data_IF_880944412706
#
_entry.id   IF_880944412706
#
_cell.length_a   1.000
_cell.length_b   1.000
_cell.length_c   1.000
_cell.angle_alpha   90.00
_cell.angle_beta   90.00
_cell.angle_gamma   90.00
#
_symmetry.space_group_name_H-M   'P 1'
#
loop_
_entity.id
_entity.type
_entity.pdbx_description
1 polymer ?
#
# COMPACT_ATOMS: atom_id res chain seq x y z
N UNK A 1 -8.99 -7.42 -4.59
CA UNK A 1 -10.38 -8.19 -4.17
C UNK A 1 -10.68 -7.40 -3.34
N UNK A 2 -11.17 -6.28 -3.16
CA UNK A 2 -11.22 -5.22 -2.26
C UNK A 2 -12.76 -5.72 -1.68
N UNK A 3 -13.13 -6.58 -0.38
CA UNK A 3 -14.62 -6.41 0.21
C UNK A 3 -14.43 -5.27 1.14
N UNK A 4 -15.20 -4.06 0.78
CA UNK A 4 -15.26 -3.14 1.95
C UNK A 4 -16.15 -2.91 3.27
N UNK A 5 -15.63 -2.85 4.23
CA UNK A 5 -16.59 -2.78 5.30
C UNK A 5 -16.94 -1.31 5.06
N UNK A 6 -18.69 -1.04 5.25
CA UNK A 6 -19.18 0.26 5.23
C UNK A 6 -18.90 0.56 7.09
N UNK A 7 -17.89 1.78 7.64
CA UNK A 7 -18.17 2.43 8.79
C UNK A 7 -18.70 3.39 8.57
N UNK A 8 -19.72 3.58 9.61
CA UNK A 8 -20.71 4.76 9.56
C UNK A 8 -19.81 6.11 9.75
N UNK A 9 -19.95 7.00 8.90
CA UNK A 9 -19.61 8.48 8.64
C UNK A 9 -19.92 9.17 10.52
N UNK A 10 -18.39 10.29 10.21
CA UNK A 10 -18.70 10.86 11.80
C UNK A 10 -19.74 11.93 11.53
N UNK A 11 -20.29 12.37 12.68
CA UNK A 11 -21.47 13.31 12.80
C UNK A 11 -21.01 14.74 12.62
N UNK A 12 -21.13 15.71 11.26
CA UNK A 12 -21.57 16.89 11.53
C UNK A 12 -20.09 17.90 11.42
N UNK A 13 -19.60 18.05 10.61
CA UNK A 13 -18.28 19.64 10.75
C UNK A 13 -17.87 20.05 9.59
N UNK A 14 -18.50 21.20 8.70
CA UNK A 14 -18.23 21.78 7.81
C UNK A 14 -17.24 22.59 7.82
N UNK A 15 -16.43 22.00 7.56
CA UNK A 15 -15.03 22.39 7.04
C UNK A 15 -14.88 22.60 5.40
N UNK A 16 -14.61 23.41 4.68
CA UNK A 16 -14.43 23.92 3.65
C UNK A 16 -13.10 22.64 3.41
N UNK A 17 -13.09 21.56 3.10
CA UNK A 17 -11.98 21.40 2.72
C UNK A 17 -11.73 21.56 1.16
N UNK A 18 -10.63 22.38 0.12
CA UNK A 18 -10.38 22.52 -0.98
C UNK A 18 -10.48 21.22 -1.36
N UNK A 19 -11.72 21.06 -2.94
CA UNK A 19 -10.96 19.36 -3.53
C UNK A 19 -10.04 19.74 -4.17
N UNK A 20 -9.43 18.71 -3.64
CA UNK A 20 -8.07 18.65 -4.37
C UNK A 20 -8.92 18.11 -5.85
N UNK A 21 -8.73 18.76 -6.66
CA UNK A 21 -8.94 18.37 -8.12
C UNK A 21 -7.72 16.73 -8.26
N UNK A 22 -7.93 15.92 -8.25
CA UNK A 22 -7.33 15.12 -8.77
C UNK A 22 -7.34 15.18 -10.23
N UNK A 23 -5.42 15.18 -11.15
CA UNK A 23 -6.01 15.22 -12.40
C UNK A 23 -6.71 13.83 -12.75
N UNK A 24 -7.50 14.23 -13.63
CA UNK A 24 -8.00 13.31 -14.62
C UNK A 24 -7.52 11.91 -14.71
N UNK A 25 -7.06 10.74 -14.59
CA UNK A 25 -6.55 9.93 -15.24
C UNK A 25 -6.23 9.93 -16.39
N UNK A 26 -5.30 9.94 -16.94
CA UNK A 26 -4.97 10.10 -18.60
C UNK A 26 -5.84 8.88 -18.93
N UNK A 27 -6.35 9.02 -19.82
CA UNK A 27 -7.31 8.26 -20.57
C UNK A 27 -6.72 6.60 -21.19
N UNK A 28 -6.27 5.82 -20.25
CA UNK A 28 -5.86 5.12 -20.86
C UNK A 28 -6.90 4.22 -21.18
N UNK A 29 -7.20 4.05 -22.28
CA UNK A 29 -8.24 3.24 -23.39
C UNK A 29 -8.37 1.67 -22.00
N UNK A 30 -8.66 1.39 -20.99
CA UNK A 30 -9.00 0.22 -20.12
C UNK A 30 -10.11 0.25 -19.75
N UNK A 31 -11.01 0.53 -21.08
CA UNK A 31 -12.31 -0.45 -21.23
C UNK A 31 -11.90 -1.75 -21.35
N UNK A 32 -12.50 -2.54 -20.10
CA UNK A 32 -12.79 -3.82 -20.49
C UNK A 32 -13.79 -3.76 -21.33
N UNK A 33 -13.12 -3.92 -22.64
CA UNK A 33 -14.50 -4.31 -23.69
C UNK A 33 -15.37 -5.25 -23.20
N UNK A 34 -16.66 -5.38 -23.10
CA UNK A 34 -17.40 -5.75 -22.96
C UNK A 34 -17.55 -7.01 -23.18
N UNK A 35 -16.46 -7.70 -23.69
CA UNK A 35 -16.18 -9.05 -23.93
C UNK A 35 -15.19 -9.60 -23.26
N UNK A 36 -14.80 -8.90 -22.04
CA UNK A 36 -13.94 -9.55 -21.10
C UNK A 36 -12.38 -9.82 -21.60
N UNK A 37 -11.83 -9.05 -22.95
CA UNK A 37 -10.53 -9.19 -23.14
C UNK A 37 -9.86 -8.71 -22.29
N UNK A 38 -8.46 -9.20 -21.74
CA UNK A 38 -7.76 -9.29 -21.17
C UNK A 38 -6.82 -7.70 -21.57
N UNK A 39 -6.21 -6.68 -21.36
CA UNK A 39 -5.29 -5.50 -21.65
C UNK A 39 -4.03 -6.30 -21.79
N UNK A 40 -3.16 -6.63 -22.44
CA UNK A 40 -2.14 -6.81 -22.83
C UNK A 40 -1.16 -5.00 -22.52
N UNK A 41 -0.18 -5.40 -21.69
CA UNK A 41 0.41 -3.95 -21.27
C UNK A 41 1.46 -3.65 -22.33
N UNK A 42 2.09 -2.90 -23.01
CA UNK A 42 2.70 -2.21 -24.16
C UNK A 42 4.27 -2.59 -23.38
N UNK A 43 5.02 -2.20 -24.34
CA UNK A 43 6.29 -1.73 -23.53
C UNK A 43 6.86 -0.46 -22.47
N UNK A 44 5.94 0.53 -23.34
CA UNK A 44 5.98 1.87 -22.88
C UNK A 44 5.32 1.95 -21.17
N UNK A 45 3.94 1.32 -21.46
CA UNK A 45 3.06 1.36 -19.90
C UNK A 45 3.56 0.09 -19.27
N UNK A 46 4.51 -0.95 -19.19
CA UNK A 46 5.75 -1.58 -18.21
C UNK A 46 6.17 -1.03 -17.61
N UNK A 47 7.22 -0.23 -18.33
CA UNK A 47 7.99 0.97 -18.06
C UNK A 47 7.50 1.66 -17.25
N UNK A 48 6.02 2.51 -17.29
CA UNK A 48 5.58 3.03 -16.48
C UNK A 48 5.44 3.02 -14.91
N UNK A 49 4.47 1.22 -15.22
CA UNK A 49 4.43 0.34 -14.05
C UNK A 49 5.87 -0.20 -13.51
N UNK A 50 7.14 -0.34 -14.03
CA UNK A 50 8.01 -0.80 -12.90
C UNK A 50 7.91 1.03 -12.25
N UNK A 51 8.59 2.35 -12.66
CA UNK A 51 8.58 3.40 -12.48
C UNK A 51 7.48 3.63 -11.11
N UNK A 52 6.33 3.33 -11.27
CA UNK A 52 4.94 3.54 -10.15
C UNK A 52 5.92 2.56 -9.08
N UNK A 53 6.07 1.01 -9.12
CA UNK A 53 6.70 0.10 -8.44
C UNK A 53 7.93 1.16 -7.85
N UNK A 54 8.50 1.11 -8.32
CA UNK A 54 10.00 1.22 -7.81
C UNK A 54 10.10 2.50 -6.91
N UNK A 55 9.15 3.57 -6.94
CA UNK A 55 8.47 4.69 -6.16
C UNK A 55 7.94 4.29 -4.64
N UNK A 56 7.06 3.33 -4.98
CA UNK A 56 6.65 2.71 -3.87
C UNK A 56 7.44 1.87 -2.84
N UNK A 57 8.23 1.57 -4.02
CA UNK A 57 9.57 0.73 -2.72
C UNK A 57 10.32 1.55 -2.03
N UNK A 58 10.57 3.03 -2.79
CA UNK A 58 11.42 3.72 -2.02
C UNK A 58 10.63 4.37 -0.93
N UNK A 59 9.40 4.68 -0.80
CA UNK A 59 9.05 4.86 0.13
C UNK A 59 8.79 4.17 1.18
N UNK A 60 8.93 2.49 1.12
CA UNK A 60 8.66 2.00 2.41
C UNK A 60 10.16 1.09 2.90
N UNK A 61 11.24 1.97 1.69
CA UNK A 61 12.63 2.07 2.05
C UNK A 61 13.02 2.86 3.02
N UNK A 62 12.60 4.62 2.40
CA UNK A 62 12.99 5.34 3.31
C UNK A 62 12.24 5.52 4.62
N UNK A 63 10.47 5.07 4.89
CA UNK A 63 10.29 5.32 5.93
C UNK A 63 10.70 4.03 7.33
N UNK A 64 11.16 3.48 6.77
CA UNK A 64 11.67 2.16 7.84
C UNK A 64 12.72 2.92 8.45
N UNK A 65 13.52 3.78 8.19
CA UNK A 65 14.37 4.68 9.43
C UNK A 65 13.54 5.27 10.91
N UNK A 66 12.44 5.48 10.00
CA UNK A 66 10.93 6.53 10.99
C UNK A 66 10.58 5.31 12.23
N UNK A 67 10.24 3.93 12.25
CA UNK A 67 9.08 2.83 12.00
C UNK A 67 10.21 2.55 13.96
N UNK A 68 9.96 3.78 14.90
CA UNK A 68 10.30 3.34 16.05
C UNK A 68 9.53 3.42 17.49
N UNK A 69 9.70 2.81 18.57
CA UNK A 69 9.04 2.88 19.41
C UNK A 69 8.71 4.34 19.93
N UNK A 70 7.51 4.39 20.30
CA UNK A 70 7.35 5.68 20.36
C UNK A 70 6.48 6.67 19.79
N UNK A 71 6.63 6.76 17.97
CA UNK A 71 6.33 7.40 16.68
C UNK A 71 5.11 6.70 16.69
N UNK A 72 3.83 8.00 16.63
CA UNK A 72 2.58 7.75 16.09
C UNK A 72 2.43 7.41 14.68
N UNK A 73 1.80 6.34 14.47
CA UNK A 73 1.47 5.94 13.26
C UNK A 73 0.80 6.88 12.10
N UNK A 74 0.02 8.19 12.72
CA UNK A 74 0.14 9.47 12.06
C UNK A 74 1.09 9.98 11.60
N UNK A 75 2.27 10.13 12.28
CA UNK A 75 3.57 10.63 12.33
C UNK A 75 3.84 10.02 10.69
N UNK A 76 3.95 8.49 10.72
CA UNK A 76 4.15 7.72 9.69
C UNK A 76 3.96 7.89 8.59
N UNK A 77 2.47 8.51 8.78
CA UNK A 77 1.56 8.65 7.44
C UNK A 77 1.92 10.03 7.11
N UNK A 78 1.80 11.05 7.62
CA UNK A 78 2.73 12.04 7.03
C UNK A 78 3.98 12.48 6.68
N UNK A 79 4.94 11.56 7.21
CA UNK A 79 6.13 11.72 6.62
C UNK A 79 6.22 11.02 5.45
N UNK A 80 5.60 9.71 5.04
CA UNK A 80 5.00 9.49 3.47
C UNK A 80 4.44 10.03 2.70
N UNK A 81 3.31 10.47 3.49
CA UNK A 81 2.51 12.13 2.64
C UNK A 81 3.54 12.49 2.16
N UNK A 82 4.61 13.57 2.77
CA UNK A 82 5.48 14.29 2.43
C UNK A 82 6.82 14.29 1.23
N UNK A 83 6.88 13.03 1.23
CA UNK A 83 7.86 12.22 -0.03
C UNK A 83 6.93 12.34 -0.89
N UNK A 84 6.02 11.19 -0.68
CA UNK A 84 5.28 10.90 -1.81
C UNK A 84 4.55 12.45 -2.81
N UNK A 85 4.25 13.41 -2.31
CA UNK A 85 3.97 13.95 -3.04
C UNK A 85 4.68 15.39 -3.17
N UNK A 86 5.72 15.50 -2.63
CA UNK A 86 6.68 16.93 -2.62
C UNK A 86 7.86 16.44 -3.08
N UNK A 87 8.52 15.03 -2.88
CA UNK A 87 9.63 14.43 -3.39
C UNK A 87 10.09 13.59 -4.56
N UNK A 88 8.93 12.64 -4.56
CA UNK A 88 8.33 12.03 -6.06
C UNK A 88 7.48 12.32 -6.79
N UNK A 89 7.20 13.70 -6.30
CA UNK A 89 5.72 14.35 -7.34
C UNK A 89 4.69 13.61 -8.17
N UNK A 90 4.38 12.63 -6.59
CA UNK A 90 3.35 11.19 -7.15
C UNK A 90 2.10 11.75 -6.16
N UNK A 91 0.92 10.89 -6.43
CA UNK A 91 -0.16 10.64 -5.72
C UNK A 91 -0.09 9.60 -4.73
N UNK A 92 -0.15 9.71 -3.08
CA UNK A 92 -0.77 8.70 -2.68
C UNK A 92 -2.03 7.93 -3.01
N UNK A 93 -2.57 6.92 -3.28
CA UNK A 93 -3.66 6.31 -4.22
C UNK A 93 -4.79 6.27 -2.60
N UNK A 94 -4.29 5.89 -1.52
CA UNK A 94 -5.37 5.47 -0.53
C UNK A 94 -6.36 6.84 -0.22
N UNK A 95 -5.41 8.31 -0.66
CA UNK A 95 -6.01 9.52 0.40
C UNK A 95 -7.31 9.52 -0.96
N UNK A 96 -8.58 9.72 0.00
CA UNK A 96 -9.28 10.05 -0.36
C UNK A 96 -10.34 9.06 -1.29
N UNK A 97 -9.54 8.06 -1.53
CA UNK A 97 -10.21 7.12 -2.09
C UNK A 97 -11.28 6.24 -1.25
N UNK A 98 -12.60 6.18 -1.31
CA UNK A 98 -14.06 5.78 -0.56
C UNK A 98 -14.04 6.70 0.69
N UNK A 99 -13.22 7.73 0.86
CA UNK A 99 -13.80 8.10 1.94
C UNK A 99 -12.61 7.93 2.61
N UNK A 100 -11.23 7.24 2.58
CA UNK A 100 -10.24 6.77 3.22
C UNK A 100 -9.11 8.09 3.81
N UNK A 101 -9.15 8.41 5.31
CA UNK A 101 -8.53 10.04 5.14
C UNK A 101 -7.31 9.75 5.43
N UNK A 102 -6.36 8.93 4.91
CA UNK A 102 -4.99 9.05 5.02
C UNK A 102 -4.25 8.34 3.53
N UNK A 103 -2.61 9.11 3.64
CA UNK A 103 -2.21 8.56 2.54
C UNK A 103 -1.35 6.65 2.74
N UNK A 104 -1.18 6.48 3.75
CA UNK A 104 -1.05 4.89 3.61
C UNK A 104 -1.59 4.17 5.04
N UNK A 105 -1.29 2.92 4.81
CA UNK A 105 -1.91 2.06 5.68
C UNK A 105 -1.10 1.67 6.79
N UNK A 106 -1.56 1.26 8.43
CA UNK A 106 -0.66 0.82 9.28
C UNK A 106 -1.34 0.21 9.72
N UNK A 107 -0.95 -1.62 9.52
CA UNK A 107 -1.48 -2.30 10.43
C UNK A 107 -0.93 -2.77 11.38
N UNK A 108 -0.85 -2.62 12.40
CA UNK A 108 -0.22 -3.08 13.88
C UNK A 108 -0.63 -4.23 14.32
N UNK A 109 0.30 -5.35 14.77
CA UNK A 109 -0.26 -6.89 15.61
C UNK A 109 -1.23 -7.39 14.72
N UNK A 110 -2.12 -7.29 15.47
CA UNK A 110 -3.57 -8.26 14.92
C UNK A 110 -4.38 -7.66 13.86
N UNK A 111 -4.22 -6.31 13.49
CA UNK A 111 -5.12 -5.74 12.63
C UNK A 111 -4.52 -6.20 11.33
N UNK A 112 -5.55 -6.86 10.43
CA UNK A 112 -5.28 -7.95 9.42
C UNK A 112 -4.41 -6.45 8.20
N UNK A 113 -5.30 -5.62 7.77
CA UNK A 113 -4.84 -4.89 6.61
C UNK A 113 -5.38 -3.81 6.67
N UNK A 114 -5.41 -2.88 6.17
CA UNK A 114 -6.33 -1.38 6.23
C UNK A 114 -6.47 -0.82 7.33
N UNK A 115 -5.08 -0.50 8.15
CA UNK A 115 -5.50 0.18 9.64
C UNK A 115 -5.16 1.78 9.13
N UNK A 116 -5.82 2.59 9.61
CA UNK A 116 -5.63 3.59 9.56
C UNK A 116 -4.88 4.63 10.24
N UNK A 117 -4.07 5.09 9.97
CA UNK A 117 -3.00 5.63 10.43
C UNK A 117 -3.76 6.58 11.67
N UNK A 118 -3.30 7.07 13.40
CA UNK A 118 -3.76 7.74 13.89
C UNK A 118 -2.93 7.92 15.19
N UNK A 119 -3.12 8.53 16.50
CA UNK A 119 -2.87 8.72 17.21
C UNK A 119 -1.78 7.16 18.24
N UNK A 120 -1.91 6.29 17.85
CA UNK A 120 -1.51 4.98 18.14
C UNK A 120 -0.27 5.10 18.30
N UNK A 121 0.93 5.16 19.52
CA UNK A 121 1.99 5.18 19.50
C UNK A 121 2.60 3.74 19.47
N UNK A 122 3.51 3.29 18.50
CA UNK A 122 3.96 2.19 18.10
C UNK A 122 5.31 1.48 19.39
N UNK A 123 5.00 0.51 20.02
CA UNK A 123 6.04 -0.42 21.11
C UNK A 123 6.96 -0.86 20.44
N UNK A 124 7.89 -1.12 21.73
CA UNK A 124 8.83 -2.14 21.53
C UNK A 124 8.47 -3.24 21.52
N UNK A 125 8.47 -4.01 20.74
CA UNK A 125 8.19 -5.96 20.25
C UNK A 125 7.03 -5.64 19.20
N UNK A 126 6.37 -4.59 19.20
CA UNK A 126 5.11 -4.27 18.01
C UNK A 126 5.75 -4.65 16.86
N UNK A 127 5.13 -5.26 16.11
CA UNK A 127 5.09 -5.62 14.34
C UNK A 127 4.28 -4.44 13.53
N UNK A 128 4.47 -3.94 12.18
CA UNK A 128 3.38 -2.66 11.69
C UNK A 128 3.97 -3.40 10.45
N UNK A 129 2.56 -3.38 9.57
CA UNK A 129 2.69 -2.98 8.30
C UNK A 129 2.11 -2.19 7.37
N UNK A 130 3.37 -1.63 7.16
CA UNK A 130 3.32 -0.08 6.20
C UNK A 130 2.93 -0.60 4.85
N UNK A 131 1.67 -0.34 4.35
CA UNK A 131 1.02 -0.14 3.19
C UNK A 131 0.93 0.67 2.46
N UNK A 132 1.58 1.05 1.06
CA UNK A 132 2.14 2.21 0.06
C UNK A 132 1.34 1.75 -1.29
N UNK A 133 0.47 2.80 -1.54
CA UNK A 133 0.50 2.58 -3.31
C UNK A 133 0.44 4.20 -3.30
N UNK A 134 1.44 4.46 -4.74
CA UNK A 134 1.33 5.72 -5.20
C UNK A 134 1.38 5.49 -6.39
N UNK A 135 0.37 6.56 -7.16
CA UNK A 135 0.13 6.51 -8.53
C UNK A 135 1.10 7.49 -8.74
N UNK A 136 1.91 6.90 -10.12
CA UNK A 136 2.83 7.83 -11.46
C UNK A 136 2.38 7.88 -12.44
N UNK A 137 1.85 9.17 -13.06
CA UNK A 137 1.44 8.81 -14.54
C UNK A 137 0.05 8.19 -14.73
N UNK A 138 -0.52 7.97 -14.13
CA UNK A 138 -1.68 7.18 -14.23
C UNK A 138 -1.45 5.64 -14.03
N UNK A 139 -0.53 4.97 -13.61
CA UNK A 139 0.10 3.78 -13.33
C UNK A 139 -0.06 3.68 -11.70
N UNK A 140 -0.43 3.03 -11.14
CA UNK A 140 -0.73 2.06 -10.03
C UNK A 140 1.14 1.09 -9.61
N UNK A 141 1.50 1.75 -8.38
CA UNK A 141 2.52 1.24 -7.75
C UNK A 141 2.12 0.72 -6.58
N UNK A 142 2.11 -0.93 -6.13
CA UNK A 142 1.16 -1.18 -4.83
C UNK A 142 2.17 -2.21 -4.11
N UNK A 143 2.27 -2.04 -2.96
CA UNK A 143 3.35 -2.80 -2.00
C UNK A 143 3.20 -2.62 -0.80
N UNK A 144 3.30 -3.82 -0.21
CA UNK A 144 3.47 -3.25 1.94
C UNK A 144 4.75 -4.15 2.15
N UNK A 145 5.51 -3.70 3.54
CA UNK A 145 6.70 -4.55 3.78
C UNK A 145 6.33 -4.76 5.67
N UNK A 146 6.02 -5.34 5.89
CA UNK A 146 6.10 -6.07 7.89
C UNK A 146 7.90 -5.10 8.28
N UNK A 147 7.34 -4.39 9.27
CA UNK A 147 8.37 -3.86 10.12
C UNK A 147 8.49 -4.69 11.85
N UNK A 148 9.59 -4.65 12.15
CA UNK A 148 9.72 -5.24 13.98
C UNK A 148 10.18 -3.90 14.17
N UNK A 149 9.33 -3.43 15.82
CA UNK A 149 9.77 -2.07 16.26
C UNK A 149 10.77 -2.89 17.40
N UNK A 150 12.27 -2.79 17.13
CA UNK A 150 12.73 -3.17 18.34
C UNK A 150 12.97 -5.03 18.59
N UNK A 151 13.11 -5.22 18.97
CA UNK A 151 13.32 -6.83 19.34
C UNK A 151 11.80 -7.84 19.59
N UNK A 152 11.15 -8.19 18.55
CA UNK A 152 9.98 -8.97 18.80
C UNK A 152 10.26 -10.81 19.71
N UNK A 153 9.07 -10.99 20.10
CA UNK A 153 9.45 -12.36 20.46
C UNK A 153 9.78 -13.75 19.22
N UNK A 154 9.90 -14.40 19.65
CA UNK A 154 10.49 -15.40 18.66
C UNK A 154 9.85 -16.17 17.70
N UNK A 155 8.54 -16.50 17.91
CA UNK A 155 7.26 -16.49 17.89
C UNK A 155 6.64 -15.89 16.46
N UNK A 156 6.47 -14.28 16.93
CA UNK A 156 6.52 -13.48 15.97
C UNK A 156 7.43 -12.76 15.09
N UNK A 157 8.55 -13.23 15.37
CA UNK A 157 9.44 -13.46 14.28
C UNK A 157 9.26 -14.28 13.35
N UNK A 158 9.23 -15.76 13.80
CA UNK A 158 8.98 -16.53 13.31
C UNK A 158 7.97 -16.67 12.20
N UNK A 159 6.79 -15.93 12.57
CA UNK A 159 5.55 -15.58 11.58
C UNK A 159 5.91 -14.77 10.54
N UNK A 160 6.88 -13.77 10.43
CA UNK A 160 7.25 -12.72 10.03
C UNK A 160 7.86 -13.10 8.43
N UNK A 161 9.08 -14.11 9.40
CA UNK A 161 9.71 -14.78 8.10
C UNK A 161 9.09 -15.29 6.94
N UNK A 162 8.65 -16.63 8.08
CA UNK A 162 7.34 -17.68 7.26
C UNK A 162 6.68 -16.56 6.17
N UNK A 163 6.01 -15.99 6.37
CA UNK A 163 5.00 -15.11 5.39
C UNK A 163 5.83 -14.33 4.37
N UNK A 164 6.93 -13.79 4.87
CA UNK A 164 7.81 -13.63 3.93
C UNK A 164 8.34 -14.05 2.61
N UNK A 165 8.62 -15.38 2.98
CA UNK A 165 9.07 -16.56 2.50
C UNK A 165 7.84 -17.32 1.86
N UNK A 166 6.82 -17.17 2.14
CA UNK A 166 5.45 -17.54 1.42
C UNK A 166 4.88 -16.74 0.25
N UNK A 167 5.01 -15.36 0.83
CA UNK A 167 5.16 -14.62 -0.61
C UNK A 167 5.84 -14.31 -1.64
N UNK A 168 7.44 -15.10 -1.45
CA UNK A 168 8.30 -15.23 -2.56
C UNK A 168 8.06 -16.41 -3.53
N UNK A 169 7.72 -17.45 -2.81
CA UNK A 169 7.10 -19.07 -3.00
C UNK A 169 5.81 -18.22 -4.31
N UNK A 170 4.98 -17.93 -3.99
CA UNK A 170 3.52 -17.20 -4.47
C UNK A 170 4.58 -16.62 -5.99
N UNK A 171 5.01 -15.57 -5.38
CA UNK A 171 5.85 -15.09 -6.88
C UNK A 171 6.83 -15.90 -7.81
N UNK A 172 7.83 -16.62 -6.92
CA UNK A 172 8.43 -17.40 -8.49
C UNK A 172 7.71 -18.37 -9.33
N UNK A 173 6.00 -19.05 -8.89
CA UNK A 173 5.32 -19.82 -9.70
C UNK A 173 4.75 -18.63 -10.54
N UNK A 174 4.87 -17.55 -11.12
CA UNK A 174 3.88 -16.43 -11.60
C UNK A 174 5.13 -16.93 -13.25
N UNK A 175 4.70 -17.44 -14.21
CA UNK A 175 5.34 -17.23 -15.75
C UNK A 175 4.37 -17.84 -16.33
N UNK A 176 4.95 -18.09 -17.59
CA UNK A 176 3.86 -18.14 -18.50
C UNK A 176 3.42 -19.58 -18.76
N UNK A 177 2.05 -19.58 -19.00
CA UNK A 177 1.12 -21.12 -18.54
C UNK A 177 0.94 -21.50 -17.42
N UNK A 178 1.43 -20.77 -15.93
CA UNK A 178 0.74 -20.62 -14.69
C UNK A 178 -0.33 -20.26 -14.46
N UNK A 179 -1.31 -21.22 -13.39
CA UNK A 179 -2.51 -20.74 -13.36
C UNK A 179 -2.76 -19.69 -11.72
N UNK A 180 -3.93 -19.15 -11.59
CA UNK A 180 -4.10 -18.15 -10.38
C UNK A 180 -4.05 -19.11 -8.75
N UNK A 181 -4.46 -20.76 -9.44
CA UNK A 181 -4.35 -21.47 -8.08
C UNK A 181 -2.94 -22.02 -8.11
N UNK A 182 -2.02 -22.02 -8.71
CA UNK A 182 -0.78 -22.48 -8.94
C UNK A 182 -0.14 -21.71 -7.32
N UNK A 183 -0.08 -20.29 -7.52
CA UNK A 183 -0.17 -18.53 -6.90
C UNK A 183 -0.03 -19.70 -5.02
N UNK A 184 -1.79 -19.83 -5.13
CA UNK A 184 -2.69 -20.09 -3.59
C UNK A 184 -1.72 -21.59 -2.72
N UNK A 185 -1.43 -22.67 -4.30
CA UNK A 185 -1.03 -23.89 -3.76
C UNK A 185 0.62 -23.79 -2.85
N UNK A 186 0.97 -22.62 -3.95
CA UNK A 186 2.78 -22.38 -3.45
C UNK A 186 2.93 -21.50 -2.24
N UNK A 187 1.97 -21.16 -1.85
CA UNK A 187 2.06 -20.61 -0.19
C UNK A 187 1.63 -21.23 1.02
#
# INVERSE_FOLDING_TARGET
>A
FFKYLALPGPPGGRGHLKTMQYPEPATTNWQSDSAGRISVKTAAEQDAMRLAGRLTSEVLDMIGAHVVAGVATDELDRICHDYIVNVQQAVPAPLGYRGFPKSICTSVNHVVCHGIPGDRRLKQGDIVNVDVTVIKDGFHGDSSRMFCVGKVPPPVQRLVDLTYDAMWRGIRVVQPGARLGDIGAAI
#
